data_IF_817337427853
#
_entry.id   IF_817337427853
#
_cell.length_a   1.000
_cell.length_b   1.000
_cell.length_c   1.000
_cell.angle_alpha   90.00
_cell.angle_beta   90.00
_cell.angle_gamma   90.00
#
_symmetry.space_group_name_H-M   'P 1'
#
loop_
_entity.id
_entity.type
_entity.pdbx_description
1 polymer ?
#
# COMPACT_ATOMS: atom_id res chain seq x y z
N UNK A 1 -7.20 10.96 3.07
CA UNK A 1 -8.57 10.72 2.31
C UNK A 1 -8.52 9.83 1.98
N UNK A 2 -7.71 8.93 1.27
CA UNK A 2 -8.08 7.40 0.55
C UNK A 2 -8.57 6.24 1.91
N UNK A 3 -7.06 6.57 2.42
CA UNK A 3 -7.53 5.39 3.99
C UNK A 3 -8.54 5.47 4.85
N UNK A 4 -8.98 6.84 5.24
CA UNK A 4 -9.45 7.05 5.72
C UNK A 4 -11.28 6.62 5.61
N UNK A 5 -11.48 6.88 4.05
CA UNK A 5 -12.58 6.51 3.47
C UNK A 5 -12.32 4.88 3.36
N UNK A 6 -11.79 4.39 3.14
CA UNK A 6 -11.57 2.52 3.01
C UNK A 6 -11.80 1.99 4.36
N UNK A 7 -11.04 2.75 5.45
CA UNK A 7 -11.54 2.02 6.37
C UNK A 7 -12.66 2.44 7.15
N UNK A 8 -13.50 3.18 6.93
CA UNK A 8 -14.64 3.96 7.03
C UNK A 8 -16.19 2.93 6.50
N UNK A 9 -15.24 2.89 5.50
CA UNK A 9 -16.20 1.91 4.76
C UNK A 9 -16.50 0.43 5.08
N UNK A 10 -15.08 -0.42 5.46
CA UNK A 10 -14.86 -1.34 5.72
C UNK A 10 -15.21 -1.57 7.41
N UNK A 11 -15.20 -0.53 8.46
CA UNK A 11 -15.83 -0.74 9.69
C UNK A 11 -17.34 0.02 9.69
N UNK A 12 -17.60 0.94 8.95
CA UNK A 12 -19.06 1.31 9.04
C UNK A 12 -19.32 1.54 10.28
N UNK A 13 -18.78 2.30 11.41
CA UNK A 13 -18.81 2.35 13.03
C UNK A 13 -19.04 3.76 13.24
N UNK A 14 -19.04 4.66 11.98
CA UNK A 14 -19.17 6.46 11.97
C UNK A 14 -17.81 7.13 13.09
N UNK A 15 -16.98 6.10 13.04
CA UNK A 15 -15.98 6.78 14.04
C UNK A 15 -14.95 6.98 13.14
N UNK A 16 -14.01 8.25 13.39
CA UNK A 16 -13.37 9.00 12.66
C UNK A 16 -11.63 8.41 12.93
N UNK A 17 -10.86 7.88 12.36
CA UNK A 17 -10.07 7.03 12.91
C UNK A 17 -8.79 8.43 12.34
N UNK A 18 -7.41 8.60 13.49
CA UNK A 18 -6.23 9.18 13.28
C UNK A 18 -5.60 8.39 12.67
N UNK A 19 -4.34 8.94 11.71
CA UNK A 19 -3.10 8.01 11.36
C UNK A 19 -2.04 8.28 12.19
N UNK A 20 -1.64 7.04 12.78
CA UNK A 20 -0.29 7.10 13.09
C UNK A 20 0.43 6.63 12.03
N UNK A 21 1.77 7.11 12.08
CA UNK A 21 2.98 6.92 11.48
C UNK A 21 4.12 6.57 12.31
N UNK A 22 4.40 5.65 12.23
CA UNK A 22 5.63 4.47 12.57
C UNK A 22 7.12 4.79 12.24
N UNK A 23 8.08 4.43 13.27
CA UNK A 23 9.21 4.81 12.87
C UNK A 23 9.72 4.95 11.88
N UNK A 24 9.24 3.58 11.14
CA UNK A 24 9.58 3.38 9.86
C UNK A 24 8.93 3.68 8.63
N UNK A 25 8.37 4.91 8.97
CA UNK A 25 7.04 5.14 8.15
C UNK A 25 5.84 4.53 7.85
N UNK A 26 5.62 2.95 8.04
CA UNK A 26 4.42 2.36 7.64
C UNK A 26 3.10 2.94 8.64
N UNK A 27 2.26 2.86 7.78
CA UNK A 27 1.29 3.71 8.82
C UNK A 27 0.77 2.32 9.51
N UNK A 28 0.66 2.66 10.71
CA UNK A 28 -0.37 2.30 11.50
C UNK A 28 -1.74 1.60 11.67
N UNK A 29 -2.41 0.53 11.37
CA UNK A 29 -4.06 0.30 11.16
C UNK A 29 -4.65 0.32 12.62
N UNK A 30 -5.55 0.18 12.58
CA UNK A 30 -6.79 -0.25 14.11
C UNK A 30 -6.20 -1.66 14.00
N UNK A 31 -6.54 -1.82 15.30
CA UNK A 31 -6.89 -3.47 15.60
C UNK A 31 -7.12 -4.56 14.86
N UNK A 32 -6.84 -5.61 14.13
CA UNK A 32 -7.00 -6.49 13.71
C UNK A 32 -7.51 -6.06 11.99
N UNK A 33 -7.24 -4.73 11.56
CA UNK A 33 -7.00 -4.40 10.17
C UNK A 33 -5.70 -4.30 10.01
N UNK A 34 -5.60 -4.37 8.53
CA UNK A 34 -4.08 -4.43 7.64
C UNK A 34 -4.88 -3.62 6.87
N UNK A 35 -3.61 -3.21 5.52
CA UNK A 35 -3.41 -2.01 4.86
C UNK A 35 -2.61 -1.39 4.28
N UNK A 36 -2.71 -1.11 2.76
CA UNK A 36 -1.49 -0.53 2.47
C UNK A 36 -2.06 0.67 1.25
N UNK A 37 -1.11 1.48 1.24
CA UNK A 37 -1.32 2.63 0.38
C UNK A 37 -0.37 3.23 -0.30
N UNK A 38 -0.38 3.13 -1.92
CA UNK A 38 0.45 3.79 -3.08
C UNK A 38 0.05 4.87 -3.36
N UNK A 39 0.76 5.31 -4.10
CA UNK A 39 1.04 6.79 -4.34
C UNK A 39 1.78 6.88 -5.64
N UNK A 40 1.32 7.23 -6.87
CA UNK A 40 1.83 8.08 -8.38
C UNK A 40 1.47 9.78 -8.22
N UNK A 41 2.32 10.18 -9.08
CA UNK A 41 1.91 12.11 -9.07
C UNK A 41 0.79 12.04 -9.28
N UNK A 42 -0.43 11.20 -10.32
CA UNK A 42 -1.32 11.53 -9.94
C UNK A 42 -2.65 10.78 -9.73
N UNK A 43 -2.62 9.49 -8.86
CA UNK A 43 -2.98 8.49 -7.95
C UNK A 43 -2.40 8.49 -6.72
N UNK A 44 -3.52 8.14 -6.00
CA UNK A 44 -3.35 7.84 -4.75
C UNK A 44 -4.42 7.06 -4.32
N UNK A 45 -4.05 5.43 -3.68
CA UNK A 45 -5.16 5.03 -3.62
C UNK A 45 -5.02 4.18 -2.31
N UNK A 46 -5.77 3.47 -1.11
CA UNK A 46 -5.48 2.85 -0.28
C UNK A 46 -6.31 1.47 0.09
N UNK A 47 -6.21 0.42 0.44
CA UNK A 47 -6.61 -0.54 0.64
C UNK A 47 -6.70 -1.06 2.07
N UNK A 48 -8.14 -1.64 2.46
CA UNK A 48 -8.00 -2.02 3.87
C UNK A 48 -8.76 -3.48 3.62
N UNK A 49 -8.13 -4.28 4.59
CA UNK A 49 -8.87 -5.34 5.50
C UNK A 49 -9.07 -5.86 6.44
N UNK A 50 -9.90 -6.82 6.63
CA UNK A 50 -10.20 -7.10 8.37
C UNK A 50 -9.47 -8.24 8.28
N UNK A 51 -8.28 -8.56 9.48
CA UNK A 51 -7.57 -9.74 9.45
C UNK A 51 -8.45 -10.88 9.44
N UNK A 52 -8.45 -12.32 9.11
CA UNK A 52 -8.66 -13.18 8.66
C UNK A 52 -7.85 -14.30 8.67
N UNK A 53 -8.06 -16.04 8.99
CA UNK A 53 -7.36 -16.87 8.73
C UNK A 53 -6.56 -17.09 7.51
N UNK A 54 -7.54 -16.74 6.33
CA UNK A 54 -7.25 -16.60 5.04
C UNK A 54 -6.44 -15.18 4.88
N UNK A 55 -6.49 -14.42 5.41
CA UNK A 55 -6.20 -12.87 5.09
C UNK A 55 -5.11 -12.09 6.00
N UNK A 56 -4.21 -12.21 6.00
CA UNK A 56 -3.57 -11.23 7.45
C UNK A 56 -2.79 -10.08 7.20
N UNK A 57 -2.35 -10.21 6.00
CA UNK A 57 -2.17 -8.52 5.22
C UNK A 57 -2.22 -8.27 3.72
N UNK A 58 -2.16 -7.21 3.59
CA UNK A 58 -2.16 -6.89 2.02
C UNK A 58 -1.25 -5.33 1.68
N UNK A 59 -0.50 -5.67 0.32
CA UNK A 59 0.15 -4.82 -0.55
C UNK A 59 -0.44 -4.03 -1.57
N UNK A 60 -0.40 -3.06 -1.67
CA UNK A 60 -0.98 -2.42 -2.80
C UNK A 60 0.20 -1.50 -3.50
N UNK A 61 0.81 -1.53 -4.87
CA UNK A 61 1.50 -0.86 -5.27
C UNK A 61 0.54 -0.10 -6.87
N UNK A 62 1.11 1.11 -7.43
CA UNK A 62 0.74 1.98 -8.25
C UNK A 62 1.76 2.72 -8.85
N UNK A 63 2.15 2.47 -10.18
CA UNK A 63 3.52 3.11 -11.29
C UNK A 63 2.79 3.87 -11.80
N UNK A 64 3.62 4.66 -12.91
CA UNK A 64 3.42 4.97 -14.26
C UNK A 64 3.72 3.85 -15.07
N UNK A 65 2.90 3.57 -15.84
CA UNK A 65 3.26 2.62 -17.57
C UNK A 65 4.41 3.31 -17.49
N UNK A 66 5.65 2.86 -18.16
CA UNK A 66 6.84 3.08 -18.75
C UNK A 66 7.11 2.88 -19.97
N UNK A 67 7.99 3.96 -20.59
CA UNK A 67 8.51 3.42 -21.76
C UNK A 67 9.17 2.37 -21.74
N UNK A 68 9.35 1.78 -23.20
CA UNK A 68 9.95 0.48 -23.17
C UNK A 68 11.75 0.41 -22.84
N UNK A 69 12.09 2.14 -23.21
CA UNK A 69 13.38 1.86 -23.54
C UNK A 69 13.70 2.00 -21.70
N UNK A 70 12.68 2.79 -20.86
CA UNK A 70 13.13 3.00 -19.86
C UNK A 70 12.52 1.93 -19.01
N UNK A 71 11.96 0.93 -19.07
CA UNK A 71 11.63 -0.38 -18.67
C UNK A 71 13.53 -1.59 -19.05
N UNK A 72 13.48 -1.56 -20.50
CA UNK A 72 14.89 -2.12 -20.34
C UNK A 72 16.05 -1.41 -19.61
N UNK A 73 16.16 -0.45 -19.79
CA UNK A 73 17.12 0.20 -18.57
C UNK A 73 17.21 0.01 -17.03
N UNK A 74 15.86 0.40 -16.89
CA UNK A 74 15.46 0.14 -15.00
C UNK A 74 15.66 -1.76 -15.12
N UNK A 75 15.36 -2.72 -15.69
CA UNK A 75 15.46 -3.92 -15.21
C UNK A 75 16.98 -4.16 -15.69
N UNK A 76 18.19 -4.04 -15.72
CA UNK A 76 19.55 -4.39 -15.49
C UNK A 76 19.69 -3.92 -14.73
N UNK A 77 18.92 -2.81 -13.62
CA UNK A 77 19.52 -2.72 -11.79
C UNK A 77 18.45 -3.31 -10.84
N UNK A 78 17.37 -3.50 -11.63
CA UNK A 78 15.97 -3.96 -10.19
C UNK A 78 16.86 -5.53 -10.18
N UNK A 79 16.56 -6.07 -11.47
CA UNK A 79 16.56 -7.51 -11.70
C UNK A 79 17.64 -8.36 -10.81
N UNK A 80 19.46 -7.71 -11.22
CA UNK A 80 20.35 -7.38 -10.77
C UNK A 80 20.62 -7.47 -9.27
N UNK A 81 19.82 -6.85 -8.26
CA UNK A 81 19.69 -6.72 -7.17
C UNK A 81 18.77 -7.84 -6.19
N UNK A 82 17.44 -8.20 -7.34
CA UNK A 82 16.92 -9.56 -7.22
C UNK A 82 17.89 -11.14 -6.99
N UNK A 83 18.78 -11.47 -8.02
CA UNK A 83 19.03 -12.90 -8.12
C UNK A 83 20.65 -12.72 -7.51
N UNK A 84 20.82 -12.10 -6.47
CA UNK A 84 22.26 -12.13 -5.66
C UNK A 84 21.99 -12.35 -4.24
N UNK A 85 21.19 -13.48 -3.89
CA UNK A 85 21.19 -14.21 -2.83
C UNK A 85 21.17 -15.71 -3.34
#
# INVERSE_FOLDING_TARGET
MCSATALENLLRDGEYYWRLKSSNRAVLWPKNIAGSISHSNNFVTAVTIKHSNEVQSIGVDIEKIMSTQKAIDLSQTILKCAHSQ
#
